data_IF_139904896380
#
_entry.id   IF_139904896380
#
_cell.length_a   1.000
_cell.length_b   1.000
_cell.length_c   1.000
_cell.angle_alpha   90.00
_cell.angle_beta   90.00
_cell.angle_gamma   90.00
#
_symmetry.space_group_name_H-M   'P 1'
#
loop_
_entity.id
_entity.type
_entity.pdbx_description
1 polymer ?
#
# COMPACT_ATOMS: atom_id res chain seq x y z
N UNK A 1 16.22 -27.26 -6.80
CA UNK A 1 16.20 -25.44 -7.19
C UNK A 1 15.93 -24.20 -6.21
N UNK A 2 14.66 -25.00 -5.49
CA UNK A 2 14.62 -24.44 -3.99
C UNK A 2 15.47 -23.68 -3.40
N UNK A 3 16.67 -24.86 -2.97
CA UNK A 3 17.85 -24.36 -1.79
C UNK A 3 18.59 -23.34 -2.62
N UNK A 4 19.05 -23.70 -3.75
CA UNK A 4 19.68 -22.53 -4.94
C UNK A 4 19.55 -20.91 -4.80
N UNK A 5 18.21 -21.29 -5.13
CA UNK A 5 17.54 -19.95 -4.74
C UNK A 5 17.21 -19.14 -3.39
N UNK A 6 17.39 -20.01 -2.19
CA UNK A 6 17.83 -19.40 -0.87
C UNK A 6 19.18 -19.32 -0.76
N UNK A 7 19.95 -19.58 -1.09
CA UNK A 7 21.31 -18.89 -1.12
C UNK A 7 21.64 -17.74 -1.65
N UNK A 8 21.23 -18.28 -3.17
CA UNK A 8 20.48 -16.53 -3.98
C UNK A 8 19.93 -15.72 -3.32
N UNK A 9 18.84 -15.93 -2.80
CA UNK A 9 18.24 -14.53 -1.89
C UNK A 9 18.71 -14.10 -0.93
N UNK A 10 19.47 -14.88 0.24
CA UNK A 10 20.31 -14.80 1.55
C UNK A 10 21.66 -14.46 0.99
N UNK A 11 22.27 -14.90 -0.02
CA UNK A 11 23.68 -14.20 -0.23
C UNK A 11 23.78 -13.12 -0.97
N UNK A 12 22.87 -12.59 -1.47
CA UNK A 12 23.05 -12.05 -2.88
C UNK A 12 21.69 -10.54 -2.42
N UNK A 13 20.38 -11.38 -2.78
CA UNK A 13 19.43 -10.55 -3.14
C UNK A 13 19.23 -9.45 -2.29
N UNK A 14 19.41 -10.43 -0.85
CA UNK A 14 18.97 -9.42 0.09
C UNK A 14 19.80 -8.56 0.88
N UNK A 15 21.39 -8.79 0.62
CA UNK A 15 22.41 -7.91 1.01
C UNK A 15 22.30 -6.80 0.18
N UNK A 16 22.30 -6.94 -1.19
CA UNK A 16 21.84 -5.83 -2.12
C UNK A 16 20.57 -5.10 -2.12
N UNK A 17 19.52 -5.52 -1.92
CA UNK A 17 18.14 -4.94 -1.14
C UNK A 17 18.35 -4.03 -0.07
N UNK A 18 18.89 -4.58 0.75
CA UNK A 18 19.29 -3.80 1.89
C UNK A 18 20.07 -2.68 1.80
N UNK A 19 21.03 -2.39 1.42
CA UNK A 19 21.98 -1.35 0.60
C UNK A 19 21.28 -0.34 -0.30
N UNK A 20 20.60 -0.91 -1.36
CA UNK A 20 19.53 -0.27 -2.25
C UNK A 20 18.43 1.12 -1.27
N UNK A 21 17.86 -0.18 -0.72
CA UNK A 21 16.82 0.49 0.63
C UNK A 21 17.68 1.67 1.33
N UNK A 22 18.65 1.44 1.84
CA UNK A 22 19.84 2.88 2.55
C UNK A 22 19.28 3.92 2.03
N UNK A 23 19.89 3.41 0.66
CA UNK A 23 20.37 4.51 -0.13
C UNK A 23 19.24 5.29 -1.20
N UNK A 24 18.00 4.07 -1.06
CA UNK A 24 16.92 4.93 -1.38
C UNK A 24 15.93 5.96 -0.64
N UNK A 25 16.15 5.42 0.90
CA UNK A 25 15.70 6.13 1.66
C UNK A 25 16.33 7.43 1.89
N UNK A 26 17.40 7.46 1.81
CA UNK A 26 18.47 9.06 1.63
C UNK A 26 18.48 9.48 0.78
N UNK A 27 18.03 9.13 -0.69
CA UNK A 27 18.06 10.05 -1.58
C UNK A 27 16.16 10.40 -1.38
N UNK A 28 15.38 9.38 -0.69
CA UNK A 28 14.30 10.02 -0.54
C UNK A 28 14.07 11.20 0.50
N UNK A 29 14.85 11.31 1.64
CA UNK A 29 15.53 12.27 2.79
C UNK A 29 15.65 13.41 1.96
N UNK A 30 16.50 13.34 1.30
CA UNK A 30 17.31 14.68 0.56
C UNK A 30 16.69 15.39 -0.34
N UNK A 31 16.03 14.59 -1.11
CA UNK A 31 15.05 15.27 -2.41
C UNK A 31 14.05 15.88 -2.03
N UNK A 32 13.18 15.20 -0.93
CA UNK A 32 12.18 15.91 -0.20
C UNK A 32 12.74 16.77 0.49
N UNK A 33 13.25 17.68 0.57
CA UNK A 33 13.97 18.65 1.18
C UNK A 33 13.69 20.46 -0.19
N UNK A 34 13.51 19.78 -1.27
CA UNK A 34 13.08 20.09 -2.62
C UNK A 34 11.91 19.95 -3.09
N UNK A 35 11.65 18.63 -3.11
CA UNK A 35 9.83 18.52 -3.69
C UNK A 35 9.67 17.32 -2.64
N UNK A 36 8.36 17.34 -2.03
CA UNK A 36 8.11 15.87 -1.23
C UNK A 36 7.15 15.10 -2.30
N UNK A 37 6.64 15.84 -2.84
CA UNK A 37 5.76 14.91 -4.00
C UNK A 37 6.07 14.37 -4.64
N UNK A 38 7.28 14.65 -5.35
CA UNK A 38 8.20 13.94 -6.30
C UNK A 38 9.41 13.14 -5.78
N UNK A 39 10.09 13.50 -4.98
CA UNK A 39 10.95 12.60 -4.23
C UNK A 39 10.77 11.58 -2.69
N UNK A 40 9.22 11.91 -2.64
CA UNK A 40 8.72 11.48 -1.33
C UNK A 40 7.84 9.89 -1.90
N UNK A 41 7.87 9.63 -3.56
CA UNK A 41 7.17 8.82 -4.60
C UNK A 41 8.22 7.97 -5.56
N UNK A 42 8.85 8.77 -6.30
CA UNK A 42 9.65 8.29 -7.13
C UNK A 42 10.89 7.12 -7.04
N UNK A 43 11.59 7.83 -6.18
CA UNK A 43 12.71 6.57 -5.62
C UNK A 43 12.02 5.38 -4.99
N UNK A 44 10.77 5.72 -4.41
CA UNK A 44 10.37 4.65 -3.59
C UNK A 44 9.86 3.66 -4.41
N UNK A 45 8.89 4.16 -5.75
CA UNK A 45 8.61 3.59 -6.72
C UNK A 45 9.71 2.63 -7.48
N UNK A 46 10.47 3.11 -7.58
CA UNK A 46 12.01 2.43 -8.45
C UNK A 46 12.37 1.24 -7.53
N UNK A 47 12.35 1.93 -6.12
CA UNK A 47 12.88 0.77 -5.15
C UNK A 47 11.88 -0.70 -4.97
N UNK A 48 10.77 -0.30 -5.14
CA UNK A 48 9.60 -1.58 -5.19
C UNK A 48 9.58 -2.64 -6.31
N UNK A 49 10.65 -1.78 -7.59
CA UNK A 49 10.01 -2.49 -9.22
C UNK A 49 11.30 -3.40 -9.05
N UNK A 50 12.62 -2.56 -8.16
CA UNK A 50 13.79 -3.72 -7.84
C UNK A 50 13.23 -4.66 -7.09
N UNK A 51 13.14 -4.32 -5.94
CA UNK A 51 12.90 -5.53 -5.16
C UNK A 51 12.06 -6.59 -6.00
N UNK A 52 10.88 -6.45 -6.60
CA UNK A 52 10.12 -7.20 -7.35
C UNK A 52 11.21 -7.75 -8.22
N UNK A 53 12.14 -7.36 -9.09
CA UNK A 53 12.97 -8.04 -10.21
C UNK A 53 13.96 -8.78 -9.82
N UNK A 54 14.55 -8.43 -8.80
CA UNK A 54 15.67 -9.14 -8.16
C UNK A 54 15.07 -10.42 -7.17
N UNK A 55 13.72 -10.55 -6.56
CA UNK A 55 13.29 -11.59 -6.11
C UNK A 55 12.36 -12.63 -7.23
N UNK A 56 12.39 -12.32 -8.10
CA UNK A 56 12.03 -12.83 -9.49
C UNK A 56 10.55 -12.47 -9.59
N UNK A 57 9.81 -11.69 -9.28
CA UNK A 57 8.12 -11.46 -9.12
C UNK A 57 7.85 -10.64 -9.49
N UNK A 58 6.98 -10.79 -10.52
CA UNK A 58 6.30 -10.00 -11.57
C UNK A 58 4.31 -9.91 -10.62
N UNK A 59 4.79 -8.76 -11.17
CA UNK A 59 3.60 -7.59 -11.53
C UNK A 59 2.50 -7.30 -12.65
N UNK A 60 1.41 -8.08 -12.57
CA UNK A 60 0.39 -7.80 -13.59
C UNK A 60 -0.39 -7.27 -13.47
N UNK A 61 -0.90 -5.88 -14.04
CA UNK A 61 -1.90 -4.91 -13.22
C UNK A 61 -2.87 -5.03 -14.19
N UNK A 62 -4.35 -5.09 -14.06
CA UNK A 62 -5.63 -5.11 -14.49
C UNK A 62 -6.41 -3.98 -14.13
N UNK A 63 -7.05 -3.49 -15.09
CA UNK A 63 -8.44 -2.52 -14.87
C UNK A 63 -7.94 -0.93 -14.53
N UNK A 64 -6.26 -0.62 -14.72
CA UNK A 64 -5.80 0.83 -14.10
C UNK A 64 -6.37 2.11 -15.53
N UNK A 65 -6.94 1.54 -16.45
CA UNK A 65 -7.85 2.68 -17.63
C UNK A 65 -8.61 2.87 -16.86
N UNK A 66 -9.13 2.25 -15.73
CA UNK A 66 -10.25 2.95 -14.48
C UNK A 66 -10.30 4.42 -13.60
N UNK A 67 -8.91 4.49 -13.37
CA UNK A 67 -8.33 5.69 -12.61
C UNK A 67 -7.69 6.58 -13.64
N UNK A 68 -8.69 7.88 -13.25
CA UNK A 68 -8.00 9.05 -13.93
C UNK A 68 -7.22 9.58 -12.97
N UNK A 69 -5.93 9.95 -13.09
CA UNK A 69 -4.92 10.32 -12.54
C UNK A 69 -4.73 11.87 -12.22
N UNK A 70 -5.74 12.71 -12.62
CA UNK A 70 -6.30 14.14 -12.09
C UNK A 70 -6.92 14.29 -11.44
N UNK A 71 -7.56 12.89 -10.77
CA UNK A 71 -8.78 12.17 -9.50
C UNK A 71 -8.08 12.36 -8.21
N UNK A 72 -8.06 12.47 -6.89
CA UNK A 72 -7.48 12.48 -5.66
C UNK A 72 -8.65 11.04 -5.46
N UNK A 73 -7.85 9.91 -4.57
CA UNK A 73 -8.74 8.40 -4.17
C UNK A 73 -8.26 8.22 -3.16
N UNK A 74 -8.93 7.33 -2.57
CA UNK A 74 -8.87 5.94 -1.35
C UNK A 74 -8.49 4.94 -1.81
N UNK A 75 -7.65 4.51 -2.07
CA UNK A 75 -7.21 3.48 -2.47
C UNK A 75 -7.35 2.13 -1.77
N UNK A 76 -8.35 1.18 -1.02
CA UNK A 76 -8.36 0.35 -0.55
C UNK A 76 -8.01 -0.93 -0.85
N UNK A 77 -7.31 -1.60 -0.67
CA UNK A 77 -6.93 -2.60 -1.10
C UNK A 77 -6.72 -3.90 0.40
N UNK A 78 -6.60 -5.83 -0.22
CA UNK A 78 -6.34 -6.71 1.55
C UNK A 78 -4.95 -6.71 1.51
N UNK A 79 -4.49 -7.06 2.36
CA UNK A 79 -3.24 -6.84 3.00
C UNK A 79 -2.67 -8.64 3.44
N UNK A 80 -1.97 -9.36 2.49
CA UNK A 80 -1.84 -10.81 2.34
C UNK A 80 -0.42 -11.24 2.70
N UNK A 81 0.53 -10.46 1.81
CA UNK A 81 1.74 -10.40 2.11
C UNK A 81 2.43 -9.22 2.61
N UNK A 82 4.01 -9.58 2.60
CA UNK A 82 4.87 -8.45 2.49
C UNK A 82 4.87 -7.60 1.06
N UNK A 83 4.58 -8.56 0.14
CA UNK A 83 4.87 -7.71 -1.57
C UNK A 83 3.61 -6.76 -1.97
N UNK A 84 2.76 -7.24 -1.22
CA UNK A 84 1.21 -6.02 -1.30
C UNK A 84 1.70 -4.51 -0.77
N UNK A 85 3.06 -4.08 -0.40
CA UNK A 85 3.57 -2.71 -0.59
C UNK A 85 4.49 -2.55 -1.72
N UNK A 86 5.07 -3.74 -2.21
CA UNK A 86 6.08 -3.69 -3.67
C UNK A 86 5.20 -3.57 -5.06
N UNK A 87 4.09 -4.30 -4.62
CA UNK A 87 3.07 -4.29 -5.72
C UNK A 87 2.51 -3.05 -6.10
N UNK A 88 1.90 -2.31 -5.01
CA UNK A 88 0.91 -1.49 -4.86
C UNK A 88 2.39 -0.18 -4.99
N UNK A 89 3.55 -0.14 -4.39
CA UNK A 89 4.41 0.99 -4.73
C UNK A 89 4.71 1.60 -6.41
N UNK A 90 5.17 0.21 -6.85
CA UNK A 90 6.35 0.18 -7.49
C UNK A 90 5.38 0.08 -8.93
N UNK A 91 3.51 -0.15 -9.16
CA UNK A 91 2.68 -1.01 -10.17
C UNK A 91 1.57 0.20 -9.88
N UNK A 92 1.24 0.75 -9.14
CA UNK A 92 -0.25 1.49 -9.03
C UNK A 92 -0.58 2.65 -9.87
N UNK A 93 0.92 3.22 -9.75
CA UNK A 93 0.84 3.99 -11.60
C UNK A 93 0.36 5.51 -11.15
N UNK A 94 -0.48 5.75 -10.14
CA UNK A 94 -0.93 7.14 -9.41
C UNK A 94 0.16 7.58 -8.25
N UNK A 95 0.10 9.05 -8.05
CA UNK A 95 1.25 9.16 -7.20
C UNK A 95 0.07 9.52 -5.74
N UNK A 96 0.66 9.07 -4.66
CA UNK A 96 -0.24 8.43 -3.25
C UNK A 96 0.79 8.76 -2.31
N UNK A 97 -0.20 9.04 -1.10
CA UNK A 97 1.00 9.01 0.74
C UNK A 97 0.07 7.42 0.94
N UNK A 98 0.84 6.73 1.80
CA UNK A 98 0.39 5.62 2.50
C UNK A 98 -0.26 6.44 3.79
N UNK A 99 -1.24 5.53 4.41
CA UNK A 99 -2.02 6.17 5.61
C UNK A 99 -1.02 4.66 6.71
N UNK A 100 -0.36 5.04 7.44
CA UNK A 100 0.82 3.76 7.97
C UNK A 100 0.55 4.07 9.18
N UNK A 101 0.91 2.83 10.27
CA UNK A 101 0.92 2.98 11.91
C UNK A 101 2.00 3.90 11.78
N UNK A 102 1.49 4.46 13.14
CA UNK A 102 2.65 5.40 13.42
C UNK A 102 4.10 4.69 14.44
N UNK A 103 4.12 3.44 14.72
CA UNK A 103 5.65 2.71 14.80
C UNK A 103 6.14 2.52 14.10
N UNK A 104 5.88 2.59 12.69
CA UNK A 104 7.11 2.71 11.57
C UNK A 104 7.46 3.63 11.55
N UNK A 105 7.80 4.85 11.87
CA UNK A 105 8.70 6.06 12.37
C UNK A 105 9.96 5.44 13.28
N UNK A 106 9.77 4.73 13.90
CA UNK A 106 10.63 4.20 14.93
C UNK A 106 12.04 3.69 14.35
N UNK A 107 11.97 3.11 12.88
CA UNK A 107 12.83 2.03 12.29
C UNK A 107 13.93 3.47 11.88
N UNK A 108 15.23 3.45 11.99
CA UNK A 108 16.10 4.74 11.64
C UNK A 108 16.26 4.28 10.34
N UNK A 109 16.54 5.48 10.06
CA UNK A 109 16.26 6.13 8.29
C UNK A 109 15.11 5.91 7.67
N UNK A 110 14.69 4.90 7.37
CA UNK A 110 13.10 4.51 6.65
C UNK A 110 12.36 5.27 7.59
N UNK A 111 12.04 5.37 8.91
CA UNK A 111 10.78 6.23 9.63
C UNK A 111 11.12 7.48 9.27
N UNK A 112 12.25 8.05 8.90
CA UNK A 112 12.60 9.32 8.83
C UNK A 112 12.22 9.58 7.17
N UNK A 113 12.75 8.89 6.54
CA UNK A 113 12.26 8.72 4.87
C UNK A 113 10.85 9.25 4.79
N UNK A 114 10.16 7.99 5.36
CA UNK A 114 8.72 8.12 5.38
C UNK A 114 8.27 9.17 6.12
N UNK A 115 8.60 9.69 7.27
CA UNK A 115 7.84 11.34 7.33
C UNK A 115 8.25 12.24 6.74
N UNK A 116 9.91 12.37 5.99
CA UNK A 116 9.92 13.15 5.12
C UNK A 116 9.10 12.94 3.59
N UNK A 117 8.81 12.26 3.74
CA UNK A 117 7.91 11.65 2.31
C UNK A 117 6.12 12.36 2.39
N UNK A 118 6.33 12.35 3.70
CA UNK A 118 4.88 12.97 3.83
C UNK A 118 4.08 11.78 4.29
N UNK A 119 4.07 10.61 4.45
CA UNK A 119 3.28 9.70 4.89
C UNK A 119 2.39 10.12 5.80
N UNK A 120 1.05 9.47 6.12
CA UNK A 120 0.09 10.02 7.02
C UNK A 120 0.02 8.91 7.90
N UNK A 121 0.45 9.39 9.27
CA UNK A 121 0.58 8.20 10.40
C UNK A 121 -0.44 8.45 10.66
N UNK A 122 -0.98 7.05 11.05
CA UNK A 122 -2.39 6.86 11.84
C UNK A 122 -2.15 7.28 13.32
N UNK A 123 -2.61 7.16 13.80
CA UNK A 123 -2.79 7.17 15.66
C UNK A 123 -4.41 6.90 16.06
N UNK A 124 -4.78 5.73 16.11
CA UNK A 124 -6.32 5.63 16.57
C UNK A 124 -6.46 5.59 17.77
N UNK A 125 -5.50 5.72 18.57
CA UNK A 125 -5.80 5.56 20.24
C UNK A 125 -6.28 6.63 21.28
N UNK A 126 -6.44 7.77 20.35
CA UNK A 126 -7.18 8.95 20.84
C UNK A 126 -8.18 9.66 19.86
N UNK A 127 -8.97 10.43 20.50
CA UNK A 127 -9.64 10.99 19.86
C UNK A 127 -9.09 12.20 19.10
N UNK A 128 -7.77 13.17 19.75
CA UNK A 128 -6.63 13.96 19.02
C UNK A 128 -5.91 13.48 17.97
N UNK A 129 -5.61 12.01 18.06
CA UNK A 129 -4.89 11.51 17.44
C UNK A 129 -5.25 11.10 15.55
N UNK A 130 -6.62 10.84 16.02
CA UNK A 130 -7.91 10.51 14.88
C UNK A 130 -7.95 11.97 14.45
N UNK A 131 -8.41 13.36 15.00
CA UNK A 131 -8.45 14.21 13.80
C UNK A 131 -7.18 14.84 13.43
N UNK A 132 -5.78 14.44 14.24
CA UNK A 132 -4.24 15.14 14.19
C UNK A 132 -4.32 14.30 12.45
N UNK A 133 -5.38 12.91 12.25
CA UNK A 133 -4.82 11.95 11.51
C UNK A 133 -5.92 13.05 10.23
N UNK A 134 -6.77 12.88 10.13
CA UNK A 134 -7.74 13.53 9.46
C UNK A 134 -7.02 14.93 9.06
N UNK A 135 -6.22 15.51 10.24
CA UNK A 135 -6.17 17.32 9.88
C UNK A 135 -4.47 17.03 8.60
N UNK A 136 -3.84 16.22 8.61
CA UNK A 136 -2.74 15.58 7.48
C UNK A 136 -3.41 15.28 6.58
N UNK A 137 -4.19 14.29 6.76
CA UNK A 137 -4.91 13.78 5.32
C UNK A 137 -5.28 15.17 4.36
N UNK A 138 -6.16 15.81 4.99
CA UNK A 138 -6.62 17.18 4.57
C UNK A 138 -5.41 18.05 3.30
N UNK A 139 -4.47 18.32 4.11
CA UNK A 139 -3.05 18.73 3.85
C UNK A 139 -2.51 18.19 2.88
N UNK A 140 -2.85 16.79 2.13
CA UNK A 140 -2.05 16.48 1.53
C UNK A 140 -2.87 16.01 0.13
N UNK A 141 -4.03 16.01 0.38
CA UNK A 141 -5.31 15.33 -0.82
C UNK A 141 -5.49 16.78 -1.93
N UNK A 142 -4.64 16.87 -2.68
CA UNK A 142 -4.50 17.97 -3.60
C UNK A 142 -4.12 17.42 -4.91
N UNK A 143 -4.16 18.31 -5.92
CA UNK A 143 -3.65 17.92 -7.37
C UNK A 143 -4.00 16.51 -7.55
N UNK A 144 -4.54 15.61 -7.46
CA UNK A 144 -4.80 14.14 -7.94
C UNK A 144 -3.58 13.17 -6.85
N UNK A 145 -3.36 13.89 -5.80
CA UNK A 145 -2.40 13.30 -4.81
C UNK A 145 -4.00 12.10 -3.93
N UNK A 146 -3.89 10.82 -3.80
CA UNK A 146 -4.21 9.91 -3.61
C UNK A 146 -3.75 9.21 -2.25
N UNK A 147 -4.51 8.72 -1.24
CA UNK A 147 -4.47 7.63 0.30
C UNK A 147 -4.34 6.47 -0.48
N UNK A 148 -3.40 5.63 -0.50
CA UNK A 148 -3.51 4.17 -0.15
C UNK A 148 -3.61 3.23 1.24
N UNK A 149 -4.58 2.62 1.45
CA UNK A 149 -4.69 2.21 2.80
C UNK A 149 -4.74 0.87 2.70
N UNK A 150 -4.51 -0.32 3.66
CA UNK A 150 -4.73 -1.28 4.00
C UNK A 150 -5.57 -1.36 5.14
N UNK A 151 -6.87 -1.26 5.00
CA UNK A 151 -8.41 -1.02 5.96
C UNK A 151 -8.18 -2.89 7.25
N UNK A 152 -7.25 -3.56 6.65
CA UNK A 152 -7.03 -4.73 7.80
C UNK A 152 -6.42 -4.40 9.18
N UNK A 153 -5.38 -3.33 8.48
CA UNK A 153 -4.47 -2.38 9.41
C UNK A 153 -3.11 -3.75 9.47
N UNK A 154 -3.30 -4.83 9.36
CA UNK A 154 -1.98 -5.77 9.56
C UNK A 154 -2.26 -6.83 8.48
N UNK A 155 -1.34 -7.48 8.07
CA UNK A 155 -0.91 -8.46 7.10
C UNK A 155 -1.99 -9.94 7.77
N UNK A 156 -2.87 -10.59 7.05
CA UNK A 156 -3.06 -11.73 7.39
C UNK A 156 -2.24 -12.89 7.93
N UNK A 157 -2.32 -13.80 8.71
CA UNK A 157 -1.56 -14.65 9.53
C UNK A 157 -2.27 -16.16 8.38
N UNK A 158 -3.12 -16.21 7.85
CA UNK A 158 -3.87 -17.46 7.25
C UNK A 158 -3.89 -17.33 5.80
N UNK A 159 -3.76 -16.24 4.92
CA UNK A 159 -4.28 -15.89 3.64
C UNK A 159 -5.58 -14.81 3.52
N UNK A 160 -6.38 -15.89 4.64
CA UNK A 160 -7.85 -14.93 4.45
C UNK A 160 -8.16 -13.65 4.64
N UNK A 161 -8.73 -12.75 3.93
CA UNK A 161 -9.02 -11.44 4.02
C UNK A 161 -9.38 -11.10 5.57
N UNK A 162 -8.85 -10.45 6.23
CA UNK A 162 -9.62 -10.14 7.86
C UNK A 162 -11.11 -8.81 7.42
N UNK A 163 -11.08 -8.07 8.85
CA UNK A 163 -12.10 -6.97 8.63
C UNK A 163 -11.98 -6.17 8.10
N UNK A 164 -12.23 -5.30 7.98
CA UNK A 164 -12.27 -3.67 7.45
C UNK A 164 -12.51 -2.76 8.09
N UNK A 165 -11.66 -1.83 8.63
CA UNK A 165 -11.35 -0.70 9.40
C UNK A 165 -12.53 0.54 9.29
N UNK A 166 -13.08 0.98 9.89
CA UNK A 166 -14.01 2.53 9.21
C UNK A 166 -12.66 3.62 8.48
N UNK A 167 -11.74 3.71 9.43
CA UNK A 167 -10.94 4.50 9.40
C UNK A 167 -10.98 5.28 7.80
N UNK A 168 -10.14 4.51 6.80
CA UNK A 168 -10.20 5.40 5.39
C UNK A 168 -11.53 5.75 4.59
N UNK A 169 -12.54 4.79 5.06
CA UNK A 169 -13.64 5.26 4.25
C UNK A 169 -14.58 6.70 5.13
N UNK A 170 -14.35 6.47 6.11
CA UNK A 170 -14.40 7.56 7.02
C UNK A 170 -13.66 9.02 6.55
N UNK A 171 -12.33 8.76 5.82
CA UNK A 171 -11.52 9.87 5.68
C UNK A 171 -12.12 10.36 4.16
N UNK A 172 -12.83 9.01 3.03
CA UNK A 172 -12.89 9.41 2.11
C UNK A 172 -14.62 10.10 2.16
N UNK A 173 -15.70 9.50 2.89
CA UNK A 173 -16.76 10.42 3.33
C UNK A 173 -16.38 12.09 3.30
N UNK A 174 -15.64 12.17 4.38
CA UNK A 174 -15.47 13.52 4.95
C UNK A 174 -14.85 14.16 3.59
N UNK A 175 -13.90 13.84 2.98
CA UNK A 175 -13.40 14.62 1.92
C UNK A 175 -13.77 14.69 0.59
N UNK A 176 -15.48 14.28 0.36
CA UNK A 176 -15.73 13.55 -0.89
C UNK A 176 -15.19 13.01 -2.20
N UNK A 177 -14.16 11.92 -1.86
CA UNK A 177 -13.49 11.39 -2.36
C UNK A 177 -13.64 9.99 -2.77
N UNK A 178 -13.79 9.74 -4.01
CA UNK A 178 -14.08 8.49 -4.46
C UNK A 178 -13.40 7.23 -3.56
N UNK A 179 -13.41 6.29 -3.92
CA UNK A 179 -13.08 4.94 -2.96
C UNK A 179 -12.69 3.90 -4.09
N UNK A 180 -11.45 3.68 -4.64
CA UNK A 180 -11.05 2.23 -5.28
C UNK A 180 -10.94 1.21 -4.96
N UNK A 181 -11.59 0.40 -4.62
CA UNK A 181 -11.04 -1.41 -4.29
C UNK A 181 -9.94 -1.20 -5.42
N UNK A 182 -8.79 -2.20 -4.80
CA UNK A 182 -7.59 -2.81 -5.20
C UNK A 182 -7.81 -4.53 -4.40
N UNK A 183 -8.02 -5.33 -5.28
CA UNK A 183 -7.45 -6.70 -4.97
C UNK A 183 -5.93 -7.25 -5.62
N UNK A 184 -5.53 -7.67 -4.50
CA UNK A 184 -3.91 -7.91 -4.40
C UNK A 184 -3.78 -9.50 -4.39
N UNK A 185 -3.88 -10.66 -5.67
CA UNK A 185 -3.48 -11.73 -5.52
C UNK A 185 -2.20 -11.87 -5.30
N UNK A 186 -2.13 -13.28 -5.28
CA UNK A 186 -0.70 -13.73 -4.82
C UNK A 186 0.80 -13.59 -4.38
N UNK A 187 0.25 -12.32 -3.30
CA UNK A 187 1.50 -11.81 -2.76
C UNK A 187 1.59 -12.70 -1.20
N UNK A 188 0.79 -13.65 -1.16
CA UNK A 188 0.45 -14.45 0.21
C UNK A 188 1.28 -15.43 -0.06
N UNK A 189 1.42 -16.16 -1.37
CA UNK A 189 2.33 -17.48 -1.67
C UNK A 189 3.58 -17.05 -2.11
N UNK A 190 3.59 -15.64 -2.23
CA UNK A 190 5.08 -14.90 -2.81
C UNK A 190 5.61 -14.57 -1.34
N UNK A 191 5.23 -14.32 -0.35
CA UNK A 191 5.84 -13.78 1.17
C UNK A 191 4.95 -13.95 2.01
N UNK A 192 4.11 -14.75 2.64
CA UNK A 192 3.58 -14.34 4.12
C UNK A 192 4.02 -13.62 4.90
N UNK A 193 3.36 -13.53 6.46
CA UNK A 193 3.79 -12.82 7.08
C UNK A 193 4.76 -13.90 8.08
N UNK A 194 4.72 -15.10 7.71
CA UNK A 194 5.17 -15.88 9.05
C UNK A 194 6.75 -16.03 8.38
N UNK A 195 7.47 -15.78 7.32
CA UNK A 195 8.67 -15.89 6.76
C UNK A 195 8.98 -14.89 6.30
N UNK A 196 10.31 -14.46 5.74
CA UNK A 196 11.55 -13.61 5.01
C UNK A 196 11.96 -14.90 3.53
N UNK A 197 11.47 -15.79 3.89
CA UNK A 197 11.28 -16.54 2.23
C UNK A 197 10.73 -16.18 1.09
N UNK A 198 11.12 -15.22 0.14
CA UNK A 198 10.36 -15.22 -1.22
C UNK A 198 10.36 -16.27 -1.86
N UNK A 199 9.35 -16.12 -2.00
CA UNK A 199 8.97 -17.14 -3.18
C UNK A 199 8.42 -16.95 -4.93
N UNK A 200 9.58 -17.10 -5.76
CA UNK A 200 9.10 -16.74 -7.54
C UNK A 200 7.74 -16.87 -7.47
N UNK A 201 7.08 -15.58 -8.21
CA UNK A 201 5.37 -15.74 -8.24
C UNK A 201 5.36 -14.47 -9.13
N UNK A 202 3.74 -14.20 -9.38
CA UNK A 202 3.01 -13.19 -10.00
C UNK A 202 2.42 -12.72 -9.08
N UNK A 203 2.40 -11.65 -8.71
CA UNK A 203 1.39 -10.99 -8.19
C UNK A 203 0.36 -10.34 -9.24
N UNK A 204 -1.09 -10.55 -9.03
CA UNK A 204 -1.83 -9.35 -9.71
C UNK A 204 -2.69 -8.20 -9.21
N UNK A 205 -2.55 -7.25 -9.17
CA UNK A 205 -3.43 -5.53 -9.07
C UNK A 205 -4.39 -5.63 -10.15
N UNK A 206 -5.58 -5.85 -9.38
CA UNK A 206 -6.84 -5.36 -9.72
C UNK A 206 -7.61 -4.57 -9.30
N UNK A 207 -7.86 -2.92 -10.20
CA UNK A 207 -8.41 -2.12 -9.85
C UNK A 207 -10.04 -2.16 -10.52
N UNK A 208 -10.80 -1.76 -9.20
CA UNK A 208 -11.61 -1.66 -9.78
C UNK A 208 -12.81 -0.25 -10.12
N UNK A 209 -14.06 -0.44 -10.35
CA UNK A 209 -14.78 0.67 -10.65
C UNK A 209 -14.25 1.56 -9.09
N UNK A 210 -14.64 2.81 -8.95
CA UNK A 210 -14.50 3.72 -8.31
C UNK A 210 -15.71 3.95 -7.83
N UNK A 211 -16.01 3.48 -6.01
CA UNK A 211 -17.19 3.25 -5.57
C UNK A 211 -17.51 5.17 -5.12
N UNK A 212 -18.07 5.89 -5.52
CA UNK A 212 -18.92 7.08 -5.55
C UNK A 212 -19.53 7.34 -4.40
N UNK A 213 -19.22 8.48 -3.31
CA UNK A 213 -19.98 8.91 -2.56
C UNK A 213 -20.99 9.44 -2.96
N UNK A 214 -22.56 8.88 -2.57
CA UNK A 214 -23.51 9.69 -2.79
C UNK A 214 -24.17 10.48 -1.48
N UNK A 215 -24.76 11.13 -1.55
CA UNK A 215 -25.50 11.62 -0.31
C UNK A 215 -26.75 10.78 0.60
N UNK A 216 -26.27 10.97 1.62
CA UNK A 216 -27.10 9.42 2.30
C UNK A 216 -26.35 8.11 2.61
N UNK A 217 -25.27 7.77 1.99
CA UNK A 217 -24.76 6.48 2.00
C UNK A 217 -23.82 6.80 3.62
N UNK A 218 -23.79 5.10 4.00
CA UNK A 218 -23.48 4.79 5.29
C UNK A 218 -21.74 4.68 5.07
N UNK A 219 -21.28 4.95 5.74
CA UNK A 219 -19.54 4.48 5.86
C UNK A 219 -19.61 2.82 6.15
N UNK A 220 -20.11 1.63 6.90
CA UNK A 220 -20.43 0.72 7.31
C UNK A 220 -20.96 0.24 5.74
N UNK A 221 -21.77 0.93 4.69
CA UNK A 221 -22.14 0.59 3.38
C UNK A 221 -20.89 0.13 2.20
N UNK A 222 -20.45 1.61 2.63
CA UNK A 222 -19.12 1.20 1.32
C UNK A 222 -18.25 1.06 1.91
N UNK A 223 -17.79 0.58 3.25
CA UNK A 223 -16.88 -0.54 3.61
C UNK A 223 -17.32 -1.98 2.95
N UNK A 224 -18.34 -2.42 3.31
CA UNK A 224 -18.75 -3.23 3.22
C UNK A 224 -19.12 -3.88 1.58
N UNK A 225 -19.60 -2.87 0.47
CA UNK A 225 -19.54 -3.22 -0.43
C UNK A 225 -17.80 -3.21 -1.33
N UNK A 226 -16.90 -2.28 -0.66
CA UNK A 226 -15.56 -2.44 -0.90
C UNK A 226 -15.30 -3.78 -0.91
N UNK A 227 -15.11 -4.41 0.81
CA UNK A 227 -14.81 -5.71 1.13
C UNK A 227 -15.33 -6.53 0.05
N UNK A 228 -16.67 -6.87 -0.64
CA UNK A 228 -17.16 -7.85 -1.14
C UNK A 228 -16.88 -7.75 -2.91
N UNK A 229 -16.13 -6.35 -3.02
CA UNK A 229 -15.80 -6.65 -4.17
C UNK A 229 -14.15 -6.93 -4.19
N UNK A 230 -13.29 -6.75 -3.45
CA UNK A 230 -11.90 -7.64 -3.72
C UNK A 230 -12.33 -8.66 -2.89
N UNK A 231 -12.96 -9.34 -1.85
CA UNK A 231 -13.02 -10.66 -1.61
C UNK A 231 -13.84 -11.24 -3.09
N UNK A 232 -14.66 -11.28 -3.65
CA UNK A 232 -15.01 -11.29 -4.91
C UNK A 232 -14.19 -12.22 -5.65
N UNK A 233 -13.04 -10.73 -6.27
CA UNK A 233 -11.75 -11.22 -7.15
C UNK A 233 -11.40 -12.03 -6.39
N UNK A 234 -10.70 -12.34 -5.22
CA UNK A 234 -10.14 -13.35 -4.72
C UNK A 234 -9.79 -14.55 -5.35
N UNK A 235 -8.84 -16.00 -5.59
CA UNK A 235 -9.36 -16.74 -5.24
C UNK A 235 -9.79 -17.85 -4.06
N UNK A 236 -11.07 -18.53 -4.55
CA UNK A 236 -11.67 -18.88 -3.32
C UNK A 236 -10.73 -19.50 -2.37
N UNK A 237 -9.82 -19.79 -2.20
CA UNK A 237 -8.91 -20.68 -1.07
C UNK A 237 -8.57 -19.36 -0.39
N UNK A 238 -8.98 -18.12 -0.91
CA UNK A 238 -9.02 -16.67 0.10
C UNK A 238 -9.58 -16.00 0.52
N UNK A 239 -10.87 -16.67 0.46
CA UNK A 239 -12.35 -15.76 0.87
C UNK A 239 -12.73 -16.54 2.26
N UNK A 240 -13.43 -15.68 2.95
CA UNK A 240 -13.54 -16.05 4.23
C UNK A 240 -15.16 -16.61 4.13
#
# INVERSE_FOLDING_TARGET
MVYIYRIYQWCIASPIMLVYSIITALITIVGCLFNQDYWGYFPAKWWARVWCWIHLVRVKVVGRELIDHETSYVFVANHQGAYDIFSIYGFLGHNFKWMMRKGITNIPIIGTACRMAGHILVDTHTAQGLRDTMAAAKKKLHGGMSIVVFPEGRRTDTGLMGPFKNGAFKLALEFGLPVVPITIDGSYKVMPRSTFNVTPGTITLTFHEPIQHQSGNDIAQVSHQCRTIIQQDLPEDMRD
#
